data_IF_736230599141
#
_entry.id   IF_736230599141
#
_cell.length_a   1.000
_cell.length_b   1.000
_cell.length_c   1.000
_cell.angle_alpha   90.00
_cell.angle_beta   90.00
_cell.angle_gamma   90.00
#
_symmetry.space_group_name_H-M   'P 1'
#
loop_
_entity.id
_entity.type
_entity.pdbx_description
1 polymer ?
#
# COMPACT_ATOMS: atom_id res chain seq x y z
N UNK A 1 0.43 -12.43 12.96
CA UNK A 1 1.61 -12.01 12.05
C UNK A 1 1.58 -10.72 11.30
N UNK A 2 2.16 -8.92 12.11
CA UNK A 2 2.13 -8.34 11.13
C UNK A 2 2.38 -7.93 10.03
N UNK A 3 2.16 -8.09 8.54
CA UNK A 3 2.39 -7.72 7.59
C UNK A 3 2.84 -5.86 7.41
N UNK A 4 3.69 -5.97 7.10
CA UNK A 4 4.00 -3.95 6.97
C UNK A 4 4.32 -4.09 5.78
N UNK A 5 3.96 -1.92 5.10
CA UNK A 5 4.12 -2.17 3.72
C UNK A 5 5.37 -1.01 4.72
N UNK A 6 6.35 -1.00 2.78
CA UNK A 6 7.45 -0.19 3.25
C UNK A 6 7.86 0.92 1.83
N UNK A 7 8.25 1.72 2.06
CA UNK A 7 8.75 2.79 0.88
C UNK A 7 9.64 3.03 0.68
N UNK A 8 10.63 2.46 0.06
CA UNK A 8 12.22 2.95 -0.15
C UNK A 8 11.80 4.88 -0.68
N UNK A 9 12.23 5.52 0.12
CA UNK A 9 12.26 7.25 -0.20
C UNK A 9 13.37 7.52 -0.93
N UNK A 10 14.85 6.81 -1.67
CA UNK A 10 15.13 7.39 -2.33
C UNK A 10 14.73 6.94 -3.88
N UNK A 11 14.47 5.82 -3.78
CA UNK A 11 13.35 4.90 -5.27
C UNK A 11 12.21 5.92 -5.54
N UNK A 12 11.17 6.38 -4.38
CA UNK A 12 10.43 7.50 -4.59
C UNK A 12 10.41 8.49 -5.06
N UNK A 13 11.47 9.32 -4.87
CA UNK A 13 11.93 10.67 -5.19
C UNK A 13 12.56 10.34 -6.15
N UNK A 14 13.22 9.75 -6.57
CA UNK A 14 13.85 9.67 -7.93
C UNK A 14 12.46 9.60 -9.22
N UNK A 15 11.45 8.98 -8.77
CA UNK A 15 10.50 8.63 -9.43
C UNK A 15 9.41 10.55 -9.63
N UNK A 16 9.06 10.80 -8.80
CA UNK A 16 8.75 12.20 -8.45
C UNK A 16 9.42 13.41 -9.01
N UNK A 17 10.77 13.08 -9.16
CA UNK A 17 11.79 14.50 -9.73
C UNK A 17 11.64 13.70 -11.36
N UNK A 18 11.45 12.63 -11.61
CA UNK A 18 11.22 12.50 -13.29
C UNK A 18 10.37 12.72 -13.36
N UNK A 19 8.89 12.75 -12.89
CA UNK A 19 7.74 12.78 -13.25
C UNK A 19 7.37 14.23 -13.58
N UNK A 20 8.06 15.46 -12.50
CA UNK A 20 8.44 16.64 -12.50
C UNK A 20 8.82 16.90 -13.89
N UNK A 21 10.07 16.27 -14.28
CA UNK A 21 11.01 16.93 -15.42
C UNK A 21 10.24 16.16 -16.51
N UNK A 22 9.34 15.38 -16.95
CA UNK A 22 8.13 15.58 -17.93
C UNK A 22 7.40 15.98 -18.08
N UNK A 23 6.70 16.42 -16.96
CA UNK A 23 6.00 17.53 -17.27
C UNK A 23 6.14 18.55 -17.83
N UNK A 24 7.89 19.08 -17.33
CA UNK A 24 8.62 20.21 -18.49
C UNK A 24 8.74 19.66 -19.62
N UNK A 25 9.37 18.50 -19.97
CA UNK A 25 9.89 17.91 -21.33
C UNK A 25 10.03 16.93 -21.71
N UNK A 26 9.43 16.00 -22.19
CA UNK A 26 8.85 14.51 -22.69
C UNK A 26 9.45 14.20 -23.77
N UNK A 27 10.83 14.40 -24.63
CA UNK A 27 11.34 14.59 -25.95
C UNK A 27 12.05 13.13 -25.79
N UNK A 28 12.29 12.59 -26.19
CA UNK A 28 13.29 10.81 -25.94
C UNK A 28 14.86 11.17 -25.54
N UNK A 29 15.41 12.59 -25.78
CA UNK A 29 16.48 12.75 -25.00
C UNK A 29 16.21 12.58 -23.43
N UNK A 30 15.24 13.83 -22.71
CA UNK A 30 15.00 13.50 -21.38
C UNK A 30 14.61 12.56 -20.85
N UNK A 31 13.99 11.57 -21.44
CA UNK A 31 13.42 10.23 -21.10
C UNK A 31 14.53 9.69 -21.16
N UNK A 32 15.56 9.62 -22.20
CA UNK A 32 16.87 8.76 -21.83
C UNK A 32 18.04 9.37 -21.04
N UNK A 33 17.70 10.80 -20.18
CA UNK A 33 19.07 11.24 -19.22
C UNK A 33 17.82 10.83 -17.97
N UNK A 34 16.98 10.70 -17.81
CA UNK A 34 15.90 10.49 -16.70
C UNK A 34 16.16 8.99 -16.04
N UNK A 35 15.99 7.75 -17.21
CA UNK A 35 16.57 6.15 -17.45
C UNK A 35 18.17 6.29 -16.77
N UNK A 36 19.07 6.88 -17.35
CA UNK A 36 20.63 6.74 -17.29
C UNK A 36 21.21 7.16 -15.87
N UNK A 37 19.88 8.69 -15.40
CA UNK A 37 20.27 8.87 -14.05
C UNK A 37 20.20 7.94 -12.81
N UNK A 38 19.16 7.21 -13.01
CA UNK A 38 18.76 6.51 -12.03
C UNK A 38 18.21 5.38 -12.01
N UNK A 39 19.11 4.37 -11.19
CA UNK A 39 19.26 2.83 -11.38
C UNK A 39 18.61 2.25 -10.85
N UNK A 40 17.06 2.53 -10.30
CA UNK A 40 16.24 2.13 -10.13
C UNK A 40 15.07 2.23 -11.16
N UNK A 41 15.21 3.08 -12.19
CA UNK A 41 14.62 2.84 -13.65
C UNK A 41 15.05 2.00 -14.74
N UNK A 42 14.54 1.18 -15.19
CA UNK A 42 14.66 0.04 -16.09
C UNK A 42 14.05 0.76 -17.66
N UNK A 43 12.61 1.57 -17.46
CA UNK A 43 12.72 2.21 -19.17
C UNK A 43 11.40 2.83 -18.60
N UNK A 44 11.31 4.39 -19.47
CA UNK A 44 10.15 4.81 -19.13
C UNK A 44 9.43 4.84 -20.34
N UNK A 45 8.32 5.11 -20.91
CA UNK A 45 7.62 5.17 -22.13
C UNK A 45 5.97 6.09 -21.78
N UNK A 46 6.38 7.14 -22.41
CA UNK A 46 5.47 8.38 -22.56
C UNK A 46 4.46 8.04 -23.94
N UNK A 47 3.17 8.06 -23.60
CA UNK A 47 2.34 7.68 -24.66
C UNK A 47 1.40 8.71 -24.23
N UNK A 48 0.94 9.31 -25.62
CA UNK A 48 -0.22 10.28 -25.87
C UNK A 48 -1.49 9.52 -26.06
N UNK A 49 -2.62 9.91 -24.80
CA UNK A 49 -3.73 9.04 -24.70
C UNK A 49 -5.04 9.60 -26.24
N UNK A 50 -4.91 10.74 -26.79
CA UNK A 50 -5.71 11.18 -27.30
C UNK A 50 -5.17 10.86 -28.97
N UNK A 51 -3.86 10.41 -28.57
CA UNK A 51 -3.34 10.27 -30.44
C UNK A 51 -2.67 8.74 -30.87
N UNK A 52 -2.81 8.25 -29.22
CA UNK A 52 -2.48 6.66 -29.20
C UNK A 52 -0.76 6.06 -29.51
N UNK A 53 -0.28 7.81 -29.47
CA UNK A 53 1.23 7.79 -29.93
C UNK A 53 2.20 7.33 -28.77
N UNK A 54 3.15 6.78 -28.95
CA UNK A 54 4.42 7.29 -28.03
C UNK A 54 5.09 8.31 -28.59
N UNK A 55 5.01 9.06 -27.53
CA UNK A 55 5.80 10.23 -27.81
C UNK A 55 7.27 10.41 -27.44
N UNK A 56 7.74 9.30 -26.42
CA UNK A 56 8.65 8.84 -26.32
C UNK A 56 9.03 7.28 -25.33
N UNK A 57 10.26 6.94 -25.70
CA UNK A 57 10.60 5.97 -24.94
C UNK A 57 12.37 5.77 -25.30
N UNK A 58 12.77 5.03 -23.84
CA UNK A 58 14.40 4.50 -23.76
C UNK A 58 14.29 3.67 -22.59
N UNK A 59 15.05 3.10 -22.29
CA UNK A 59 15.39 1.70 -21.53
C UNK A 59 14.87 0.01 -22.02
N UNK A 60 14.99 -0.61 -21.41
CA UNK A 60 14.78 -2.12 -21.66
C UNK A 60 13.81 -2.73 -20.36
N UNK A 61 12.84 -3.60 -20.24
CA UNK A 61 11.86 -4.01 -19.43
C UNK A 61 13.05 -5.30 -18.48
N UNK A 62 12.87 -4.96 -17.54
CA UNK A 62 13.52 -5.57 -16.23
C UNK A 62 13.06 -6.93 -15.95
N UNK A 63 13.46 -8.07 -15.49
CA UNK A 63 12.67 -9.10 -15.42
C UNK A 63 11.98 -9.23 -14.05
N UNK A 64 12.02 -8.57 -13.23
CA UNK A 64 12.07 -8.66 -11.97
C UNK A 64 10.84 -6.93 -11.62
N UNK A 65 10.85 -6.65 -13.04
CA UNK A 65 10.07 -5.16 -12.74
C UNK A 65 8.98 -4.69 -13.44
N UNK A 66 8.27 -3.67 -12.43
CA UNK A 66 6.75 -4.06 -12.90
C UNK A 66 6.49 -2.59 -13.46
N UNK A 67 5.48 -2.46 -13.97
CA UNK A 67 5.15 -0.93 -15.02
C UNK A 67 4.36 -0.32 -13.86
N UNK A 68 4.83 0.71 -13.20
CA UNK A 68 3.97 2.11 -12.27
C UNK A 68 3.35 3.09 -13.71
N UNK A 69 2.00 3.46 -13.46
CA UNK A 69 1.54 4.17 -14.33
C UNK A 69 1.24 5.62 -14.40
N UNK A 70 1.23 6.45 -14.40
CA UNK A 70 1.12 8.54 -14.10
C UNK A 70 0.73 8.63 -15.33
N UNK A 71 -0.03 9.52 -15.32
CA UNK A 71 -1.29 10.38 -15.94
C UNK A 71 -0.36 11.66 -15.40
N UNK A 72 -0.01 12.27 -16.92
CA UNK A 72 0.21 13.49 -16.72
C UNK A 72 -0.48 14.59 -17.36
N UNK A 73 -0.72 15.70 -17.41
CA UNK A 73 -1.64 17.00 -18.05
C UNK A 73 -2.44 16.61 -17.97
N UNK A 74 -3.52 16.37 -16.67
CA UNK A 74 -4.97 16.20 -16.36
C UNK A 74 -5.54 14.76 -17.26
N UNK A 75 -4.32 13.85 -17.50
CA UNK A 75 -4.53 12.38 -18.02
C UNK A 75 -4.32 12.20 -19.48
N UNK A 76 -4.23 13.56 -20.15
CA UNK A 76 -3.79 13.41 -21.79
C UNK A 76 -3.11 12.83 -21.96
N UNK A 77 -1.83 12.47 -20.97
CA UNK A 77 -0.56 11.08 -21.00
C UNK A 77 -0.39 10.43 -20.27
N UNK A 78 -0.10 9.37 -20.54
CA UNK A 78 0.46 8.13 -19.54
C UNK A 78 1.99 8.02 -19.29
N UNK A 79 2.50 8.29 -18.33
CA UNK A 79 4.20 7.55 -18.21
C UNK A 79 3.50 6.59 -17.67
N UNK A 80 4.57 5.25 -18.25
CA UNK A 80 4.87 4.15 -17.96
C UNK A 80 5.99 3.57 -17.56
N UNK A 81 6.66 3.94 -16.20
CA UNK A 81 8.06 3.58 -15.39
C UNK A 81 8.12 2.38 -15.17
N UNK A 82 8.94 1.35 -15.81
CA UNK A 82 9.35 0.41 -15.72
C UNK A 82 10.43 -0.24 -14.73
N UNK A 83 9.97 -0.42 -13.43
CA UNK A 83 11.15 -0.27 -12.22
C UNK A 83 10.95 -1.49 -11.52
N UNK A 84 11.51 -1.76 -10.60
CA UNK A 84 11.74 -2.98 -9.36
C UNK A 84 10.54 -1.90 -8.33
N UNK A 85 9.52 -2.07 -7.61
CA UNK A 85 8.48 -1.88 -6.98
C UNK A 85 9.41 -1.25 -5.84
N UNK A 86 8.91 0.48 -5.75
CA UNK A 86 10.16 1.31 -4.56
C UNK A 86 8.93 1.03 -3.10
N UNK A 87 7.52 0.61 -3.23
CA UNK A 87 6.75 0.43 -2.34
C UNK A 87 6.66 -1.53 -2.27
N UNK A 88 6.71 -1.62 -1.03
CA UNK A 88 6.56 -3.78 -1.11
C UNK A 88 6.68 -3.82 0.55
N UNK A 89 6.04 -4.92 0.48
CA UNK A 89 5.38 -5.65 1.96
C UNK A 89 6.55 -6.18 2.43
N UNK A 90 7.21 -6.62 4.03
CA UNK A 90 7.87 -7.45 4.08
C UNK A 90 7.28 -8.00 5.64
N UNK A 91 7.28 -9.40 5.64
CA UNK A 91 6.63 -9.60 7.12
C UNK A 91 7.96 -9.71 8.34
N UNK A 92 7.48 -9.16 9.45
CA UNK A 92 8.57 -8.79 10.28
C UNK A 92 7.46 -9.34 11.71
N UNK A 93 8.47 -10.66 12.08
CA UNK A 93 8.43 -11.28 13.13
C UNK A 93 8.93 -10.65 14.44
N UNK A 94 9.85 -10.36 14.73
CA UNK A 94 10.60 -9.48 15.93
C UNK A 94 10.66 -8.32 15.56
N UNK A 95 10.83 -7.53 16.25
CA UNK A 95 10.79 -5.95 16.49
C UNK A 95 12.14 -5.00 15.68
N UNK A 96 13.10 -6.49 15.92
CA UNK A 96 14.71 -6.69 15.50
C UNK A 96 14.89 -6.08 13.99
N UNK A 97 13.58 -7.29 13.06
CA UNK A 97 13.80 -7.37 11.99
C UNK A 97 13.87 -6.35 11.07
N UNK A 98 12.74 -5.53 11.68
CA UNK A 98 12.78 -3.84 10.84
C UNK A 98 14.16 -3.31 9.95
N UNK A 99 15.20 -3.41 11.14
CA UNK A 99 16.32 -3.08 10.75
C UNK A 99 17.29 -4.05 9.43
N UNK A 100 16.49 -4.98 9.11
CA UNK A 100 17.11 -5.94 8.03
C UNK A 100 16.36 -5.77 6.71
N UNK A 101 14.89 -5.02 6.77
CA UNK A 101 14.53 -4.40 5.86
C UNK A 101 15.44 -4.05 4.61
N UNK A 102 15.55 -4.21 3.53
CA UNK A 102 16.02 -3.60 2.00
C UNK A 102 15.67 -3.13 1.31
N UNK A 103 16.09 -1.36 0.73
CA UNK A 103 15.53 -1.38 -0.50
C UNK A 103 16.15 -2.07 -1.79
N UNK A 104 15.00 -2.03 -2.87
CA UNK A 104 15.34 -3.03 -4.30
C UNK A 104 16.42 -2.21 -4.71
N UNK A 105 16.61 -0.87 -4.48
CA UNK A 105 17.57 -0.34 -5.32
C UNK A 105 18.70 -0.21 -4.61
N UNK A 106 19.06 -1.33 -3.50
CA UNK A 106 20.33 -1.58 -3.06
C UNK A 106 21.05 -1.09 -1.56
N UNK A 107 20.67 0.14 -1.27
CA UNK A 107 20.68 0.86 0.07
C UNK A 107 19.73 0.14 1.17
N UNK A 108 20.28 0.27 2.17
CA UNK A 108 19.99 -0.74 3.57
C UNK A 108 19.53 0.67 4.32
N UNK A 109 18.50 0.35 4.89
CA UNK A 109 18.14 1.46 6.14
C UNK A 109 17.46 2.38 5.67
N UNK A 110 16.73 2.71 4.33
CA UNK A 110 16.49 3.89 3.70
C UNK A 110 15.05 3.59 3.38
N UNK A 111 14.12 2.75 4.10
CA UNK A 111 12.79 2.25 4.28
C UNK A 111 11.88 3.14 5.08
N UNK A 112 10.78 4.08 4.75
CA UNK A 112 9.83 4.65 5.15
C UNK A 112 8.60 3.16 5.90
N UNK A 113 8.39 3.07 6.49
CA UNK A 113 6.71 1.80 6.87
C UNK A 113 6.04 3.11 6.49
N UNK A 114 5.48 2.44 5.59
CA UNK A 114 4.16 2.90 5.12
C UNK A 114 2.70 2.18 5.98
N UNK A 115 2.02 2.92 6.57
CA UNK A 115 0.69 2.02 7.68
C UNK A 115 -0.26 1.26 6.76
N UNK A 116 -0.20 0.15 7.37
CA UNK A 116 -0.58 -1.29 6.63
C UNK A 116 -1.79 -0.62 6.67
N UNK A 117 -2.94 -0.74 5.82
CA UNK A 117 -4.35 -0.37 6.39
C UNK A 117 -4.98 -1.82 7.42
N UNK A 118 -4.29 -2.65 7.33
CA UNK A 118 -4.65 -3.50 8.38
C UNK A 118 -3.96 -2.79 9.92
N UNK A 119 -3.56 -2.13 9.97
CA UNK A 119 -3.35 -1.43 10.85
C UNK A 119 -4.87 -0.97 11.77
N UNK A 120 -5.78 -0.45 11.00
CA UNK A 120 -6.87 0.01 11.50
C UNK A 120 -7.37 -0.87 11.92
N UNK A 121 -7.03 -2.63 11.99
CA UNK A 121 -7.85 -3.53 12.95
C UNK A 121 -7.03 -3.89 14.21
N UNK A 122 -6.53 -3.06 14.26
CA UNK A 122 -5.16 -3.77 15.79
C UNK A 122 -5.78 -2.21 16.81
N UNK A 123 -6.12 -1.23 16.24
CA UNK A 123 -7.16 -0.47 16.92
C UNK A 123 -8.51 -0.74 17.69
N UNK A 124 -9.50 -1.75 16.66
CA UNK A 124 -10.26 -1.77 17.09
C UNK A 124 -10.11 -2.59 18.39
N UNK A 125 -9.17 -3.31 19.20
CA UNK A 125 -8.91 -4.34 19.80
C UNK A 125 -9.43 -3.90 21.27
N UNK A 126 -9.15 -1.89 21.35
CA UNK A 126 -8.89 -1.73 22.75
C UNK A 126 -10.02 -1.06 23.12
N UNK A 127 -10.71 -0.21 22.41
CA UNK A 127 -11.95 0.84 22.56
C UNK A 127 -12.86 1.19 22.01
N UNK A 128 -13.48 0.17 21.24
CA UNK A 128 -14.02 0.85 19.87
C UNK A 128 -15.34 2.46 20.84
N UNK A 129 -15.65 3.00 20.34
CA UNK A 129 -16.67 3.87 20.81
C UNK A 129 -18.24 3.21 20.65
N UNK A 130 -18.70 3.17 22.03
CA UNK A 130 -19.75 2.64 22.00
C UNK A 130 -20.84 3.35 21.21
N UNK A 131 -21.96 2.65 19.84
CA UNK A 131 -22.57 3.40 19.21
C UNK A 131 -23.23 4.25 20.11
N UNK A 132 -24.24 5.77 19.87
CA UNK A 132 -24.87 6.47 20.81
C UNK A 132 -26.76 5.51 20.32
N UNK A 133 -27.13 5.21 21.44
CA UNK A 133 -28.55 4.83 21.68
C UNK A 133 -29.29 5.55 22.33
N UNK A 134 -29.03 6.73 22.31
CA UNK A 134 -30.15 7.70 23.04
C UNK A 134 -31.32 8.17 21.90
N UNK A 135 -31.00 7.89 21.04
CA UNK A 135 -32.06 8.54 19.83
C UNK A 135 -33.05 7.18 19.28
N UNK A 136 -32.75 5.69 20.23
CA UNK A 136 -33.93 4.67 20.09
C UNK A 136 -34.89 4.71 20.81
N UNK A 137 -36.09 3.87 20.78
CA UNK A 137 -37.42 3.50 21.89
C UNK A 137 -36.72 2.72 22.45
N UNK A 138 -37.31 2.90 24.33
CA UNK A 138 -37.00 2.17 25.03
C UNK A 138 -36.78 0.88 24.85
N UNK A 139 -37.81 -0.18 24.18
CA UNK A 139 -38.34 -0.83 23.85
C UNK A 139 -37.13 -1.80 22.91
N UNK A 140 -36.36 -1.19 22.33
CA UNK A 140 -35.07 -1.29 21.56
C UNK A 140 -33.96 -1.38 21.97
N UNK A 141 -33.71 -0.57 23.02
CA UNK A 141 -32.67 -0.39 23.75
C UNK A 141 -32.03 -1.60 24.67
N UNK A 142 -32.91 -1.43 25.59
CA UNK A 142 -33.32 -3.67 26.20
C UNK A 142 -32.71 -4.24 25.24
N UNK A 143 -33.02 -4.48 23.94
CA UNK A 143 -33.18 -5.78 23.39
C UNK A 143 -31.11 -5.13 22.26
N UNK A 144 -30.72 -4.55 22.45
CA UNK A 144 -29.56 -4.29 21.66
C UNK A 144 -28.84 -4.31 22.77
N UNK A 145 -27.81 -5.57 22.61
CA UNK A 145 -26.93 -6.26 23.56
C UNK A 145 -26.08 -6.20 22.78
N UNK A 146 -25.18 -5.07 22.89
CA UNK A 146 -23.84 -4.58 22.60
C UNK A 146 -22.67 -5.11 23.55
N UNK A 147 -22.36 -6.25 23.99
CA UNK A 147 -21.30 -6.65 25.16
C UNK A 147 -19.94 -6.61 24.18
N UNK A 148 -18.97 -6.40 24.91
CA UNK A 148 -17.74 -6.62 24.98
C UNK A 148 -17.60 -8.52 25.07
N UNK A 149 -16.69 -8.22 24.58
CA UNK A 149 -16.53 -10.36 23.95
C UNK A 149 -17.18 -11.15 25.10
N UNK A 150 -18.29 -12.12 25.17
CA UNK A 150 -19.09 -12.56 25.94
C UNK A 150 -18.16 -14.00 25.80
N UNK A 151 -17.49 -14.26 27.09
CA UNK A 151 -17.06 -15.55 27.13
C UNK A 151 -17.57 -16.84 27.25
N UNK A 152 -17.31 -17.93 26.96
CA UNK A 152 -18.17 -19.18 26.69
C UNK A 152 -19.27 -19.65 27.87
N UNK A 153 -18.59 -19.54 29.52
CA UNK A 153 -19.10 -19.54 30.31
C UNK A 153 -20.58 -18.69 30.80
N UNK A 154 -20.59 -17.64 29.92
CA UNK A 154 -21.53 -16.47 30.55
C UNK A 154 -22.53 -16.34 29.15
N UNK A 155 -22.45 -17.32 28.38
CA UNK A 155 -23.77 -17.37 27.51
C UNK A 155 -24.73 -17.67 27.76
N UNK A 156 -26.00 -17.81 27.22
CA UNK A 156 -27.72 -18.20 27.86
C UNK A 156 -27.49 -19.40 27.48
N UNK A 157 -27.67 -20.35 28.32
CA UNK A 157 -27.69 -21.60 27.80
C UNK A 157 -28.17 -21.94 27.16
N UNK A 158 -29.42 -21.69 26.19
CA UNK A 158 -30.24 -21.95 25.08
C UNK A 158 -29.37 -22.14 23.56
N UNK A 159 -27.67 -20.82 23.91
CA UNK A 159 -27.19 -20.72 22.52
C UNK A 159 -25.91 -21.46 23.16
N UNK A 160 -25.64 -22.16 23.80
CA UNK A 160 -24.56 -23.12 23.83
C UNK A 160 -24.60 -24.42 23.22
N UNK A 161 -23.07 -24.64 22.82
CA UNK A 161 -23.42 -25.74 21.86
C UNK A 161 -23.83 -27.26 22.51
N UNK A 162 -24.40 -28.06 22.82
CA UNK A 162 -24.12 -29.38 23.44
C UNK A 162 -22.49 -29.49 23.62
N UNK A 163 -22.67 -29.95 25.26
CA UNK A 163 -21.40 -30.48 25.36
C UNK A 163 -20.99 -32.16 24.86
N UNK A 164 -20.24 -31.90 23.26
CA UNK A 164 -19.91 -33.26 23.12
C UNK A 164 -18.65 -33.61 24.08
N UNK A 165 -18.50 -35.07 24.72
CA UNK A 165 -17.40 -35.26 25.09
C UNK A 165 -16.45 -35.08 24.39
N UNK A 166 -15.27 -34.79 24.91
CA UNK A 166 -13.74 -34.96 23.91
C UNK A 166 -13.43 -36.08 24.17
N UNK A 167 -13.04 -37.13 23.03
CA UNK A 167 -12.74 -38.06 22.42
C UNK A 167 -10.63 -38.02 22.82
#
# INVERSE_FOLDING_TARGET
MPLYEFECIKCRRNVEKSLKALERKRDKETVKNLVEKYDNINAIEVIDLEREEIVAKHGRRGKDSIFNDFYLKDGALLALFNMRNYRFSELIYEEGDEKNVKCYCGEKKKVEKVISTFAFTKDLSTNMPKPDLSNLPPSVRNRTYIGDYIEEKDRPKKHRPPKGKRQ
#
